data_IF_187767207891
#
_entry.id   IF_187767207891
#
_cell.length_a   1.000
_cell.length_b   1.000
_cell.length_c   1.000
_cell.angle_alpha   90.00
_cell.angle_beta   90.00
_cell.angle_gamma   90.00
#
_symmetry.space_group_name_H-M   'P 1'
#
loop_
_entity.id
_entity.type
_entity.pdbx_description
1 polymer ?
#
# COMPACT_ATOMS: atom_id res chain seq x y z
N UNK A 1 -9.47 -64.30 -55.00
CA UNK A 1 -10.39 -63.00 -54.36
C UNK A 1 -9.89 -62.84 -53.15
N UNK A 2 -9.13 -61.40 -53.29
CA UNK A 2 -8.19 -60.86 -51.65
C UNK A 2 -8.84 -59.90 -51.36
N UNK A 3 -9.51 -59.98 -49.82
CA UNK A 3 -10.06 -58.79 -48.99
C UNK A 3 -9.06 -58.18 -48.27
N UNK A 4 -9.05 -57.07 -48.74
CA UNK A 4 -7.62 -56.13 -47.96
C UNK A 4 -8.52 -55.07 -46.89
N UNK A 5 -8.09 -56.03 -45.59
CA UNK A 5 -8.33 -55.14 -44.40
C UNK A 5 -7.66 -53.76 -44.43
N UNK A 6 -8.74 -52.25 -44.39
CA UNK A 6 -7.53 -51.56 -43.78
C UNK A 6 -7.56 -51.15 -42.43
N UNK A 7 -6.73 -51.13 -41.55
CA UNK A 7 -6.58 -50.51 -40.39
C UNK A 7 -6.59 -49.28 -40.42
N UNK A 8 -7.88 -48.28 -39.40
CA UNK A 8 -7.53 -47.07 -39.40
C UNK A 8 -7.43 -46.81 -37.76
N UNK A 9 -6.27 -46.40 -37.80
CA UNK A 9 -5.09 -46.21 -36.90
C UNK A 9 -5.64 -44.69 -36.54
N UNK A 10 -6.45 -44.54 -34.90
CA UNK A 10 -6.93 -43.48 -34.26
C UNK A 10 -5.32 -43.03 -33.14
N UNK A 11 -5.14 -42.13 -33.92
CA UNK A 11 -4.24 -40.63 -33.14
C UNK A 11 -4.74 -40.65 -31.87
N UNK A 12 -4.57 -40.85 -30.53
CA UNK A 12 -4.90 -39.74 -29.13
C UNK A 12 -4.21 -38.94 -29.29
N UNK A 13 -4.56 -37.05 -29.45
CA UNK A 13 -3.82 -36.63 -28.88
C UNK A 13 -4.19 -36.12 -27.34
N UNK A 14 -3.28 -36.65 -26.80
CA UNK A 14 -3.52 -36.21 -25.24
C UNK A 14 -2.97 -34.88 -25.04
N UNK A 15 -3.88 -34.09 -24.88
CA UNK A 15 -3.02 -32.57 -24.82
C UNK A 15 -2.87 -32.51 -23.28
N UNK A 16 -1.54 -32.32 -23.07
CA UNK A 16 -0.72 -31.76 -21.50
C UNK A 16 -0.95 -30.33 -21.37
N UNK A 17 -2.23 -30.15 -20.98
CA UNK A 17 -2.03 -28.88 -20.44
C UNK A 17 -1.11 -28.30 -19.80
N UNK A 18 0.19 -28.17 -19.47
CA UNK A 18 1.22 -26.98 -18.54
C UNK A 18 0.26 -26.07 -17.90
N UNK A 19 -0.06 -26.71 -16.76
CA UNK A 19 -0.43 -25.73 -15.65
C UNK A 19 0.75 -24.68 -15.46
N UNK A 20 0.75 -23.94 -16.08
CA UNK A 20 2.01 -22.79 -15.26
C UNK A 20 1.40 -22.35 -14.28
N UNK A 21 2.20 -22.66 -13.14
CA UNK A 21 1.82 -22.07 -11.47
C UNK A 21 2.51 -20.64 -11.89
N UNK A 22 2.00 -20.08 -11.44
CA UNK A 22 2.06 -18.37 -11.06
C UNK A 22 3.33 -18.62 -10.36
N UNK A 23 4.42 -18.00 -10.73
CA UNK A 23 5.64 -17.54 -9.76
C UNK A 23 4.99 -16.75 -8.59
N UNK A 24 5.42 -17.42 -7.59
CA UNK A 24 4.64 -16.88 -6.33
C UNK A 24 5.37 -15.21 -6.08
N UNK A 25 4.85 -14.35 -6.19
CA UNK A 25 4.82 -12.73 -5.79
C UNK A 25 5.80 -12.98 -4.16
N UNK A 26 5.33 -14.06 -3.33
CA UNK A 26 6.19 -14.16 -2.18
C UNK A 26 7.07 -14.00 -1.63
N UNK A 27 7.91 -15.12 -2.97
CA UNK A 27 9.33 -15.06 -2.62
C UNK A 27 9.92 -14.03 -2.61
N UNK A 28 9.90 -12.27 -2.83
CA UNK A 28 10.50 -11.60 -3.26
C UNK A 28 10.05 -10.31 -1.64
N UNK A 29 8.76 -10.43 -0.88
CA UNK A 29 8.87 -9.99 0.06
C UNK A 29 8.96 -10.69 1.33
N UNK A 30 9.83 -9.79 2.16
CA UNK A 30 10.14 -9.95 3.50
C UNK A 30 9.31 -9.57 4.37
N UNK A 31 9.04 -10.59 5.35
CA UNK A 31 7.54 -10.53 6.21
C UNK A 31 8.45 -10.54 7.59
N UNK A 32 7.56 -9.73 8.33
CA UNK A 32 7.69 -9.93 9.96
C UNK A 32 6.76 -10.76 10.99
N UNK A 33 7.11 -11.50 11.94
CA UNK A 33 6.57 -11.71 12.73
C UNK A 33 5.53 -10.96 13.94
N UNK A 34 4.51 -10.84 13.88
CA UNK A 34 3.81 -9.99 14.64
C UNK A 34 3.16 -10.74 15.89
N UNK A 35 3.74 -10.89 16.83
CA UNK A 35 3.45 -11.88 17.87
C UNK A 35 2.00 -11.89 18.17
N UNK A 36 1.13 -13.09 19.05
CA UNK A 36 0.39 -13.48 19.73
C UNK A 36 -0.14 -12.83 21.01
N UNK A 37 -0.44 -11.40 20.94
CA UNK A 37 -0.67 -10.98 22.12
C UNK A 37 -1.83 -9.72 22.38
N UNK A 38 -1.82 -9.32 23.81
CA UNK A 38 -3.19 -8.52 23.77
C UNK A 38 -2.28 -6.98 23.70
N UNK A 39 -2.93 -6.38 22.99
CA UNK A 39 -1.99 -4.86 22.59
C UNK A 39 -3.07 -3.98 22.87
N UNK A 40 -2.65 -2.92 23.27
CA UNK A 40 -3.75 -1.29 24.05
C UNK A 40 -3.40 -0.48 21.95
N UNK A 41 -4.68 -0.42 21.71
CA UNK A 41 -5.01 0.66 20.84
C UNK A 41 -5.32 2.04 21.13
N UNK A 42 -5.58 2.82 20.13
CA UNK A 42 -6.54 4.11 20.16
C UNK A 42 -5.85 4.86 21.55
N UNK A 43 -6.44 6.19 21.64
CA UNK A 43 -6.31 6.87 22.53
C UNK A 43 -7.46 7.35 23.65
N UNK A 44 -7.18 7.99 24.28
CA UNK A 44 -8.21 7.85 25.18
C UNK A 44 -8.75 9.69 24.97
N UNK A 45 -7.82 10.20 23.95
CA UNK A 45 -7.60 11.80 23.63
C UNK A 45 -8.38 11.76 22.44
N UNK A 46 -8.12 10.52 21.33
CA UNK A 46 -8.78 10.17 20.21
C UNK A 46 -10.13 9.54 19.87
N UNK A 47 -11.29 10.96 19.28
CA UNK A 47 -12.63 10.63 19.80
C UNK A 47 -13.11 9.02 18.80
N UNK A 48 -12.41 8.97 17.28
CA UNK A 48 -12.46 7.94 16.25
C UNK A 48 -11.20 7.04 16.57
N UNK A 49 -10.38 6.78 16.99
CA UNK A 49 -10.24 5.76 17.63
C UNK A 49 -9.68 5.68 19.09
N UNK A 50 -10.69 5.57 20.21
CA UNK A 50 -10.85 5.37 21.35
C UNK A 50 -9.31 4.56 21.77
N UNK A 51 -8.83 4.84 23.20
CA UNK A 51 -8.20 3.72 24.05
C UNK A 51 -9.09 2.41 23.91
N UNK A 52 -8.82 1.25 23.27
CA UNK A 52 -9.32 -0.24 24.17
C UNK A 52 -7.81 -1.33 24.19
N UNK A 53 -8.70 -2.83 24.33
CA UNK A 53 -7.65 -3.37 23.96
C UNK A 53 -7.93 -4.38 23.18
N UNK A 54 -6.81 -4.98 22.54
CA UNK A 54 -7.18 -6.23 21.35
C UNK A 54 -6.22 -7.52 21.61
N UNK A 55 -7.21 -8.32 21.41
CA UNK A 55 -6.28 -9.35 21.44
C UNK A 55 -5.63 -10.03 19.97
N UNK A 56 -5.01 -9.91 19.66
CA UNK A 56 -4.00 -10.36 18.36
C UNK A 56 -4.06 -12.06 18.47
N UNK A 57 -4.25 -12.89 17.21
CA UNK A 57 -3.40 -13.94 17.11
C UNK A 57 -2.02 -14.39 16.57
N UNK A 58 -1.58 -12.99 16.68
CA UNK A 58 -0.05 -13.24 15.72
C UNK A 58 -0.22 -13.22 13.85
N UNK A 59 0.54 -12.48 13.37
CA UNK A 59 0.32 -12.20 11.98
C UNK A 59 1.64 -11.98 11.17
N UNK A 60 2.02 -12.59 9.97
CA UNK A 60 3.24 -12.00 9.45
C UNK A 60 2.48 -10.98 8.23
N UNK A 61 3.07 -9.80 8.75
CA UNK A 61 3.18 -8.49 7.54
C UNK A 61 4.00 -7.94 6.64
N UNK A 62 3.97 -7.35 5.74
CA UNK A 62 5.46 -7.05 4.84
C UNK A 62 6.37 -5.96 5.36
N UNK A 63 7.24 -6.26 5.34
CA UNK A 63 8.35 -5.43 6.71
C UNK A 63 8.65 -4.18 5.95
N UNK A 64 8.72 -3.85 4.28
CA UNK A 64 7.76 -2.52 3.26
C UNK A 64 6.47 -2.49 2.81
N UNK A 65 6.39 -1.26 2.39
CA UNK A 65 5.33 -1.21 1.54
C UNK A 65 5.84 -1.48 0.05
N UNK A 66 4.31 -2.31 -0.98
CA UNK A 66 4.41 -2.93 -1.83
C UNK A 66 5.19 -2.38 -3.27
N UNK A 67 6.05 -2.70 -3.90
CA UNK A 67 6.78 -1.83 -4.84
C UNK A 67 6.21 -2.28 -6.04
N UNK A 68 6.95 -1.17 -6.93
CA UNK A 68 6.60 -0.96 -8.33
C UNK A 68 6.97 -1.98 -8.95
N UNK A 69 7.87 -2.64 -8.51
CA UNK A 69 8.49 -3.85 -9.08
C UNK A 69 7.27 -5.41 -8.60
N UNK A 70 7.02 -5.61 -7.60
CA UNK A 70 6.50 -6.56 -7.45
C UNK A 70 5.22 -6.02 -8.06
N UNK A 71 4.24 -5.33 -7.82
CA UNK A 71 3.37 -4.90 -8.65
C UNK A 71 3.30 -5.07 -10.00
N UNK A 72 4.37 -4.43 -10.84
CA UNK A 72 4.76 -4.71 -12.32
C UNK A 72 4.74 -6.35 -12.56
N UNK A 73 5.10 -7.25 -12.05
CA UNK A 73 4.60 -8.90 -12.05
C UNK A 73 3.67 -9.22 -12.28
N UNK A 74 2.66 -8.75 -11.11
CA UNK A 74 1.63 -8.78 -11.20
C UNK A 74 0.36 -8.42 -12.64
N UNK A 75 0.63 -7.19 -12.77
CA UNK A 75 0.38 -6.37 -14.20
C UNK A 75 0.69 -7.07 -15.03
N UNK A 76 2.19 -7.65 -15.49
CA UNK A 76 2.59 -8.62 -16.42
C UNK A 76 1.95 -9.83 -16.76
N UNK A 77 1.74 -11.03 -15.19
CA UNK A 77 1.11 -12.10 -15.57
C UNK A 77 -0.25 -11.65 -15.82
N UNK A 78 -0.73 -10.91 -15.45
CA UNK A 78 -2.51 -10.87 -15.52
C UNK A 78 -2.91 -9.94 -16.50
N UNK A 79 -2.43 -9.01 -17.16
CA UNK A 79 -2.68 -7.74 -17.76
C UNK A 79 -3.81 -6.81 -17.60
N UNK A 80 -3.88 -7.07 -15.89
CA UNK A 80 -4.46 -6.01 -15.51
C UNK A 80 -4.31 -4.68 -15.68
N UNK A 81 -5.58 -3.76 -15.61
CA UNK A 81 -5.74 -2.30 -15.76
C UNK A 81 -6.37 -1.99 -14.72
N UNK A 82 -5.02 -0.84 -13.90
CA UNK A 82 -5.87 0.18 -12.89
C UNK A 82 -7.17 0.78 -13.24
N UNK A 83 -7.87 1.22 -11.51
CA UNK A 83 -8.35 2.22 -12.05
C UNK A 83 -8.13 3.19 -12.93
N UNK A 84 -7.28 3.97 -12.41
CA UNK A 84 -6.90 5.39 -12.76
C UNK A 84 -6.34 5.08 -14.43
N UNK A 85 -5.85 3.65 -14.90
CA UNK A 85 -6.39 3.98 -16.27
C UNK A 85 -7.27 3.42 -17.03
N UNK A 86 -8.93 2.66 -16.60
CA UNK A 86 -9.73 2.69 -16.82
C UNK A 86 -10.56 4.30 -16.53
N UNK A 87 -10.59 5.02 -15.63
CA UNK A 87 -10.84 5.96 -15.46
C UNK A 87 -10.65 7.30 -15.66
N UNK A 88 -9.55 7.30 -15.70
CA UNK A 88 -8.50 8.28 -16.02
C UNK A 88 -8.83 9.63 -15.28
N UNK A 89 -9.01 9.63 -14.16
CA UNK A 89 -9.35 10.03 -13.26
C UNK A 89 -8.41 10.63 -11.88
N UNK A 90 -7.06 10.42 -12.21
CA UNK A 90 -5.68 9.97 -10.92
C UNK A 90 -5.83 11.46 -10.35
N UNK A 91 -6.01 11.62 -8.79
CA UNK A 91 -5.59 12.57 -8.43
C UNK A 91 -4.17 12.79 -8.07
N UNK A 92 -3.26 14.20 -8.87
CA UNK A 92 -1.86 14.04 -8.28
C UNK A 92 -1.28 15.51 -7.89
N UNK A 93 -1.00 15.37 -7.52
CA UNK A 93 0.12 16.57 -6.02
C UNK A 93 1.18 17.29 -7.92
N UNK A 94 1.09 18.53 -7.51
CA UNK A 94 1.84 19.54 -8.05
C UNK A 94 2.95 20.74 -7.01
N UNK A 95 4.22 20.56 -6.93
CA UNK A 95 4.59 22.11 -6.22
C UNK A 95 3.44 23.22 -6.67
N UNK A 96 3.50 23.99 -5.78
CA UNK A 96 2.78 25.25 -6.08
C UNK A 96 1.15 25.43 -5.65
N UNK A 97 0.78 23.73 -5.56
CA UNK A 97 -0.85 24.05 -4.99
C UNK A 97 -0.87 24.73 -3.76
N UNK A 98 -2.17 25.11 -3.41
CA UNK A 98 -2.60 25.24 -2.07
C UNK A 98 -3.03 23.83 -1.92
N UNK A 99 -2.99 23.92 -0.22
CA UNK A 99 -2.93 23.24 0.90
C UNK A 99 -4.29 22.11 0.33
N UNK A 100 -4.53 20.84 0.48
CA UNK A 100 -5.54 20.24 0.05
C UNK A 100 -6.12 20.07 -1.41
N UNK A 101 -5.11 20.72 -2.57
CA UNK A 101 -5.71 20.81 -3.64
C UNK A 101 -4.65 19.49 -4.42
N UNK A 102 -5.49 19.06 -5.45
CA UNK A 102 -4.93 17.91 -6.26
C UNK A 102 -5.25 18.08 -7.72
N UNK A 103 -4.58 18.18 -8.19
CA UNK A 103 -4.56 17.96 -10.12
C UNK A 103 -5.88 16.74 -10.10
N UNK A 104 -6.71 16.74 -11.13
CA UNK A 104 -6.62 15.47 -11.69
C UNK A 104 -6.29 15.54 -13.09
N UNK A 105 -5.51 14.17 -13.32
CA UNK A 105 -4.80 13.66 -14.74
C UNK A 105 -5.41 12.49 -15.35
N UNK A 106 -5.70 12.80 -16.67
CA UNK A 106 -6.13 11.33 -17.05
C UNK A 106 -4.97 10.74 -17.50
N UNK A 107 -3.47 11.03 -17.30
CA UNK A 107 -2.28 10.52 -17.99
C UNK A 107 -2.01 9.76 -16.80
N UNK A 108 -2.27 9.97 -15.44
CA UNK A 108 -1.40 9.41 -14.32
C UNK A 108 -1.94 7.82 -14.37
N UNK A 109 -1.27 6.97 -13.87
CA UNK A 109 -1.75 5.65 -13.53
C UNK A 109 0.02 5.53 -12.66
N UNK A 110 0.01 4.00 -12.19
CA UNK A 110 1.08 3.35 -11.36
C UNK A 110 2.42 3.63 -12.17
N UNK A 111 2.61 3.26 -13.84
CA UNK A 111 4.02 3.52 -14.47
C UNK A 111 3.91 4.63 -14.52
N UNK A 112 3.75 5.72 -14.18
CA UNK A 112 3.42 7.40 -14.18
C UNK A 112 2.55 7.86 -13.34
N UNK A 113 2.78 8.07 -12.37
CA UNK A 113 1.95 8.41 -10.92
C UNK A 113 2.23 9.68 -10.90
N UNK A 114 2.82 10.72 -11.57
CA UNK A 114 2.71 11.85 -11.76
C UNK A 114 2.13 12.66 -13.34
N UNK A 115 1.92 11.94 -13.89
CA UNK A 115 1.11 12.53 -15.14
C UNK A 115 2.61 11.72 -16.09
N UNK A 116 2.17 11.57 -17.91
CA UNK A 116 3.08 11.12 -18.25
C UNK A 116 4.34 12.49 -19.20
N UNK A 117 3.36 13.57 -18.44
CA UNK A 117 4.41 14.58 -18.98
C UNK A 117 5.60 14.80 -17.81
N UNK A 118 5.57 13.94 -16.72
CA UNK A 118 6.62 13.72 -15.64
C UNK A 118 7.45 12.19 -15.60
N UNK A 119 8.51 12.17 -14.91
CA UNK A 119 8.82 11.02 -15.32
C UNK A 119 8.41 9.93 -14.32
N UNK A 120 8.30 8.62 -15.12
CA UNK A 120 7.86 7.23 -14.95
C UNK A 120 8.79 6.71 -13.83
N UNK A 121 8.06 5.50 -13.63
CA UNK A 121 9.01 4.43 -12.24
C UNK A 121 10.24 4.00 -13.15
N UNK A 122 10.58 3.88 -14.39
CA UNK A 122 11.78 3.04 -14.74
C UNK A 122 12.98 2.61 -13.81
N UNK A 123 13.38 4.10 -13.11
CA UNK A 123 14.20 4.04 -12.35
C UNK A 123 13.96 3.70 -10.92
N UNK A 124 13.01 3.85 -10.71
CA UNK A 124 11.70 3.52 -9.40
C UNK A 124 10.93 2.25 -9.27
N UNK A 125 11.92 1.03 -9.44
CA UNK A 125 11.29 -0.19 -8.75
C UNK A 125 11.00 -0.79 -7.21
N UNK A 126 12.17 0.14 -6.53
CA UNK A 126 12.20 -0.68 -5.18
C UNK A 126 11.17 0.63 -4.71
N UNK A 127 10.74 1.72 -5.35
CA UNK A 127 10.15 2.65 -4.64
C UNK A 127 8.28 2.15 -4.24
N UNK A 128 7.48 2.05 -3.53
CA UNK A 128 5.95 1.79 -3.37
C UNK A 128 5.57 2.11 -4.70
N UNK A 129 4.37 1.59 -4.65
CA UNK A 129 3.56 1.40 -6.36
C UNK A 129 2.27 2.56 -5.81
N UNK A 130 2.32 3.57 -6.31
CA UNK A 130 1.11 4.81 -6.19
C UNK A 130 0.28 4.54 -7.29
N UNK A 131 -0.76 5.94 -7.33
CA UNK A 131 -1.76 5.96 -8.29
C UNK A 131 -2.17 4.74 -8.89
N UNK A 132 -2.59 4.01 -7.75
CA UNK A 132 -3.56 2.99 -8.22
C UNK A 132 -4.76 2.92 -7.04
N UNK A 133 -6.07 2.63 -6.55
CA UNK A 133 -6.43 2.28 -5.95
C UNK A 133 -7.24 1.43 -4.91
N UNK A 134 -7.77 1.42 -4.02
CA UNK A 134 -7.88 0.45 -3.04
C UNK A 134 -8.62 -0.80 -4.06
N UNK A 135 -9.40 -0.77 -4.43
CA UNK A 135 -9.78 -1.61 -5.20
C UNK A 135 -8.74 -2.95 -6.32
N UNK A 136 -8.06 -1.60 -6.73
CA UNK A 136 -6.65 -1.94 -7.50
C UNK A 136 -5.55 -3.11 -6.41
N UNK A 137 -5.05 -2.58 -5.15
CA UNK A 137 -4.44 -3.48 -4.36
C UNK A 137 -5.13 -4.62 -3.77
N UNK A 138 -6.90 -4.75 -3.72
CA UNK A 138 -7.28 -5.91 -3.31
C UNK A 138 -7.31 -6.57 -4.62
N UNK A 139 -7.25 -6.48 -6.11
CA UNK A 139 -7.19 -7.45 -7.22
C UNK A 139 -5.66 -7.84 -6.82
N UNK A 140 -4.49 -6.83 -6.63
CA UNK A 140 -3.55 -7.43 -6.44
C UNK A 140 -3.36 -8.85 -5.00
N UNK A 141 -3.59 -8.51 -4.23
CA UNK A 141 -3.95 -9.09 -2.99
C UNK A 141 -4.78 -10.85 -3.35
N UNK A 142 -5.44 -10.40 -4.09
CA UNK A 142 -6.03 -11.80 -4.84
C UNK A 142 -5.48 -12.59 -5.43
N UNK A 143 -4.73 -11.96 -6.69
CA UNK A 143 -3.77 -12.64 -7.71
C UNK A 143 -2.06 -13.16 -6.77
N UNK A 144 -1.85 -12.29 -5.68
CA UNK A 144 -0.82 -12.81 -4.61
C UNK A 144 -0.49 -13.60 -3.80
N UNK A 145 -2.23 -14.09 -3.36
CA UNK A 145 -2.67 -14.91 -2.21
C UNK A 145 -2.20 -14.32 -1.17
N UNK A 146 -2.70 -12.68 -0.37
CA UNK A 146 -2.05 -12.06 0.30
C UNK A 146 -3.51 -11.07 0.69
N UNK A 147 -3.32 -10.84 2.18
CA UNK A 147 -4.42 -9.51 1.86
C UNK A 147 -3.59 -8.37 2.55
N UNK A 148 -5.07 -7.03 2.70
CA UNK A 148 -4.47 -5.94 3.33
C UNK A 148 -4.64 -6.34 4.87
N UNK A 149 -3.76 -5.45 5.71
CA UNK A 149 -3.81 -5.15 7.31
C UNK A 149 -5.44 -4.86 7.59
N UNK A 150 -6.11 -5.13 8.35
CA UNK A 150 -6.97 -4.84 9.15
C UNK A 150 -6.72 -3.48 9.74
N UNK A 151 -7.25 -2.55 10.31
CA UNK A 151 -7.00 -1.31 10.79
C UNK A 151 -6.07 -2.03 12.18
N UNK A 152 -7.04 -2.73 12.43
CA UNK A 152 -6.09 -3.04 14.28
C UNK A 152 -4.79 -3.77 13.65
N UNK A 153 -4.64 -4.41 12.75
CA UNK A 153 -3.29 -5.40 12.91
C UNK A 153 -2.31 -3.95 12.15
N UNK A 154 -2.67 -3.33 11.15
CA UNK A 154 -2.01 -2.04 11.17
C UNK A 154 -1.05 -1.14 12.19
N UNK A 155 -2.40 -0.82 13.16
CA UNK A 155 -1.73 -0.10 14.25
C UNK A 155 -1.01 -0.90 15.33
N UNK A 156 -1.20 -1.86 15.30
CA UNK A 156 -0.34 -3.17 16.20
C UNK A 156 1.02 -3.15 15.81
N UNK A 157 1.14 -3.71 14.22
CA UNK A 157 2.39 -3.33 13.73
C UNK A 157 2.69 -1.90 14.14
N UNK A 158 2.26 -0.93 13.64
CA UNK A 158 2.94 0.30 13.53
C UNK A 158 3.57 1.05 14.74
N UNK A 159 2.84 0.54 16.14
CA UNK A 159 3.05 0.96 17.27
C UNK A 159 4.41 0.63 17.53
N UNK A 160 4.57 -1.10 17.26
CA UNK A 160 5.64 -2.12 17.68
C UNK A 160 5.49 -1.83 19.25
N UNK A 161 4.77 -2.25 20.35
CA UNK A 161 4.70 -1.85 21.59
C UNK A 161 5.03 -0.31 22.19
N UNK A 162 5.23 0.61 21.22
CA UNK A 162 5.11 1.84 21.65
C UNK A 162 3.80 2.27 22.17
N UNK A 163 4.08 3.55 23.63
CA UNK A 163 3.01 4.42 24.31
C UNK A 163 2.98 5.58 23.70
N UNK A 164 4.06 5.72 23.11
CA UNK A 164 4.36 6.77 22.47
C UNK A 164 3.06 7.84 21.24
N UNK A 165 3.56 8.72 20.31
CA UNK A 165 2.91 9.20 19.47
C UNK A 165 3.39 8.57 18.60
N UNK A 166 4.63 8.40 18.31
CA UNK A 166 5.38 7.52 17.43
C UNK A 166 6.33 6.68 18.37
N UNK A 167 6.21 5.64 17.25
CA UNK A 167 7.08 4.27 17.68
C UNK A 167 8.65 4.74 18.25
N UNK A 168 9.21 6.09 17.68
CA UNK A 168 10.15 6.63 18.16
C UNK A 168 10.49 7.29 19.30
N UNK A 169 9.34 7.97 20.17
CA UNK A 169 8.84 8.85 21.44
C UNK A 169 8.36 9.69 21.25
N UNK A 170 8.31 10.72 21.72
CA UNK A 170 6.98 12.06 21.28
C UNK A 170 7.83 13.21 20.73
N UNK A 171 9.29 13.32 20.39
CA UNK A 171 10.51 14.38 19.98
C UNK A 171 9.68 14.03 18.48
N UNK A 172 8.54 14.98 18.04
CA UNK A 172 8.80 15.09 16.55
C UNK A 172 9.57 15.60 15.48
N UNK A 173 10.85 16.16 16.26
CA UNK A 173 12.62 16.90 15.32
C UNK A 173 12.82 15.49 14.88
N UNK A 174 12.93 14.28 15.26
CA UNK A 174 13.64 13.15 14.83
C UNK A 174 12.68 12.43 13.36
N UNK A 175 11.30 13.35 13.69
CA UNK A 175 10.81 11.85 11.86
C UNK A 175 11.91 11.97 10.73
N UNK A 176 12.59 13.00 10.60
CA UNK A 176 13.62 13.30 9.17
C UNK A 176 14.37 11.31 9.67
N UNK A 177 14.60 10.85 10.42
CA UNK A 177 15.11 9.56 10.55
C UNK A 177 14.49 8.55 10.44
N UNK A 178 13.06 8.59 10.47
CA UNK A 178 12.10 7.45 10.61
C UNK A 178 10.99 6.99 9.43
N UNK A 179 10.30 8.85 8.16
CA UNK A 179 9.84 8.75 7.95
C UNK A 179 10.04 10.02 6.58
N UNK A 180 9.51 9.65 5.32
CA UNK A 180 9.32 10.38 4.16
C UNK A 180 8.37 11.55 4.90
N UNK A 181 8.33 12.91 4.79
CA UNK A 181 7.32 13.40 4.71
C UNK A 181 7.48 14.88 4.36
N UNK A 182 6.27 15.60 3.97
CA UNK A 182 7.03 17.18 3.51
C UNK A 182 7.60 18.03 4.69
N UNK A 183 8.59 18.46 4.42
CA UNK A 183 9.34 19.18 5.59
C UNK A 183 8.79 20.61 5.12
N UNK A 184 8.71 21.35 4.45
CA UNK A 184 8.15 22.78 3.83
C UNK A 184 7.29 23.25 5.24
N UNK A 185 7.19 24.72 5.22
CA UNK A 185 5.88 24.72 6.38
C UNK A 185 4.78 24.90 5.57
N UNK A 186 4.30 24.75 3.81
CA UNK A 186 3.55 24.56 3.25
C UNK A 186 3.81 24.19 1.87
N UNK A 187 3.07 23.40 1.32
CA UNK A 187 3.17 23.22 -0.25
C UNK A 187 3.55 23.85 -1.57
N UNK A 188 3.69 25.08 -1.30
CA UNK A 188 3.53 26.45 -1.98
C UNK A 188 5.42 26.41 -2.20
N UNK A 189 5.98 25.89 -0.99
CA UNK A 189 7.39 25.83 -1.05
C UNK A 189 7.61 24.58 -0.39
N UNK A 190 8.82 23.46 -1.39
CA UNK A 190 9.47 22.07 -1.18
C UNK A 190 10.06 22.34 -0.39
N UNK A 191 10.86 22.16 0.72
CA UNK A 191 12.10 21.92 1.30
C UNK A 191 12.61 19.72 1.12
N UNK A 192 13.50 19.64 0.36
CA UNK A 192 13.62 18.70 0.08
C UNK A 192 14.72 18.15 1.28
N UNK A 193 15.05 18.65 2.08
CA UNK A 193 15.91 18.13 3.53
C UNK A 193 15.94 16.56 3.81
N UNK A 194 14.85 15.60 3.03
CA UNK A 194 15.34 14.20 3.07
C UNK A 194 15.68 13.60 2.01
N UNK A 195 15.87 14.47 0.84
CA UNK A 195 16.28 14.50 -0.27
C UNK A 195 15.12 13.42 -1.53
N UNK A 196 13.75 13.44 -1.06
CA UNK A 196 12.90 13.41 -1.63
C UNK A 196 11.79 14.30 -1.71
N UNK A 197 10.79 14.06 -3.06
CA UNK A 197 10.16 15.54 -3.19
C UNK A 197 8.29 14.67 -3.08
N UNK A 198 8.64 13.49 -3.81
CA UNK A 198 7.29 12.30 -3.74
C UNK A 198 8.03 11.15 -3.04
N UNK A 199 7.54 9.77 -3.43
CA UNK A 199 8.20 8.77 -2.53
C UNK A 199 10.22 8.22 -2.45
N UNK A 200 9.86 7.85 -1.41
CA UNK A 200 11.44 7.64 -1.17
C UNK A 200 11.17 5.99 -1.65
N UNK A 201 12.84 5.23 -2.34
CA UNK A 201 12.70 3.90 -1.98
C UNK A 201 12.21 2.63 -0.65
N UNK A 202 11.76 2.09 -0.51
CA UNK A 202 11.56 1.77 0.24
C UNK A 202 12.71 0.92 1.51
N UNK A 203 12.53 1.25 2.74
CA UNK A 203 13.23 1.25 3.88
C UNK A 203 14.57 2.02 3.87
N UNK A 204 13.94 3.17 3.06
CA UNK A 204 14.81 4.69 3.41
C UNK A 204 15.12 5.08 4.55
N UNK A 205 14.35 4.83 5.84
CA UNK A 205 14.59 5.32 6.93
C UNK A 205 14.46 3.96 7.74
N UNK A 206 14.87 4.78 9.57
CA UNK A 206 14.87 3.31 10.31
C UNK A 206 13.24 2.83 10.87
N UNK A 207 13.71 1.27 10.74
CA UNK A 207 12.38 1.10 11.48
C UNK A 207 12.14 1.26 12.58
N UNK A 208 10.70 0.35 12.60
CA UNK A 208 9.99 0.26 14.13
C UNK A 208 10.73 -0.74 14.75
N UNK A 209 10.54 -0.78 16.25
CA UNK A 209 10.66 -2.12 16.98
C UNK A 209 10.37 -3.70 16.67
N UNK A 210 9.60 -3.65 15.81
CA UNK A 210 9.10 -4.89 14.79
C UNK A 210 9.79 -5.12 13.70
N UNK A 211 10.56 -3.85 13.50
CA UNK A 211 11.74 -4.15 12.18
C UNK A 211 10.66 -3.97 10.48
N UNK A 212 9.75 -2.99 11.08
CA UNK A 212 8.83 -2.79 9.70
C UNK A 212 9.10 -1.37 9.75
N UNK A 213 9.56 -0.96 8.49
CA UNK A 213 10.62 0.35 7.77
C UNK A 213 8.98 1.10 6.65
N UNK A 214 9.26 2.58 6.77
CA UNK A 214 8.20 3.74 6.06
C UNK A 214 6.49 3.30 6.60
N UNK A 215 6.63 2.77 7.90
CA UNK A 215 5.24 3.09 8.46
C UNK A 215 4.71 3.67 8.86
N UNK A 216 5.75 5.04 8.95
CA UNK A 216 4.47 6.64 8.74
C UNK A 216 5.71 7.01 7.80
N UNK A 217 4.40 8.24 7.24
CA UNK A 217 5.05 8.47 6.01
C UNK A 217 5.19 7.78 4.77
N UNK A 218 5.52 8.74 3.67
CA UNK A 218 6.05 7.64 2.16
C UNK A 218 4.76 7.62 1.45
N UNK A 219 3.49 6.85 1.81
CA UNK A 219 2.69 6.41 1.33
C UNK A 219 2.02 6.36 2.34
N UNK A 220 0.18 6.74 2.17
CA UNK A 220 -0.73 6.16 2.60
C UNK A 220 -1.12 4.81 2.59
N UNK A 221 -1.46 4.08 3.49
CA UNK A 221 -1.38 2.17 3.13
C UNK A 221 -2.92 1.71 3.25
N UNK A 222 -3.21 1.44 2.36
CA UNK A 222 -4.99 1.21 2.54
C UNK A 222 -4.85 0.30 3.31
N UNK A 223 -5.85 0.06 4.22
CA UNK A 223 -6.03 -0.96 5.46
C UNK A 223 -7.84 -1.55 4.88
N UNK A 224 -8.18 -2.92 5.06
CA UNK A 224 -9.46 -3.54 5.42
C UNK A 224 -9.97 -3.17 6.42
N UNK A 225 -11.31 -3.10 6.91
CA UNK A 225 -11.97 -2.70 7.66
C UNK A 225 -13.04 -1.73 6.88
N UNK A 226 -14.01 -1.50 8.09
CA UNK A 226 -15.02 -0.80 7.77
C UNK A 226 -15.04 0.02 9.38
N UNK A 227 -15.27 1.37 8.88
CA UNK A 227 -15.32 2.54 10.29
C UNK A 227 -16.85 2.75 10.07
N UNK A 228 -17.77 2.38 10.94
CA UNK A 228 -18.91 2.27 11.32
C UNK A 228 -19.97 3.74 11.12
N UNK A 229 -19.03 4.54 10.55
CA UNK A 229 -19.54 6.30 10.52
C UNK A 229 -19.88 6.81 8.98
N UNK A 230 -20.09 5.90 8.01
CA UNK A 230 -21.02 6.13 6.67
C UNK A 230 -22.19 5.74 7.26
N UNK A 231 -23.13 7.02 7.27
CA UNK A 231 -24.46 6.66 7.24
C UNK A 231 -25.26 6.69 5.93
N UNK A 232 -24.62 6.46 4.91
CA UNK A 232 -24.62 6.49 3.69
C UNK A 232 -24.42 4.78 3.57
N UNK A 233 -24.03 4.09 4.04
CA UNK A 233 -23.62 2.59 3.32
C UNK A 233 -22.42 2.46 2.55
N UNK A 234 -22.25 3.45 2.09
CA UNK A 234 -20.92 3.24 0.78
C UNK A 234 -19.94 2.62 1.12
N UNK A 235 -19.11 2.03 0.38
CA UNK A 235 -17.85 1.14 0.48
C UNK A 235 -16.88 2.34 0.34
N UNK A 236 -16.01 2.08 1.40
CA UNK A 236 -14.92 3.52 1.71
C UNK A 236 -13.62 2.53 1.77
N UNK A 237 -12.83 2.78 0.97
CA UNK A 237 -11.30 2.78 0.86
C UNK A 237 -10.73 3.29 2.74
N UNK A 238 -10.05 2.75 3.35
CA UNK A 238 -9.32 3.22 4.68
C UNK A 238 -7.72 3.29 4.04
N UNK A 239 -7.16 4.48 4.68
CA UNK A 239 -5.61 4.11 4.88
C UNK A 239 -4.76 4.90 6.22
N UNK A 240 -3.85 4.11 6.31
CA UNK A 240 -3.23 4.80 7.56
C UNK A 240 -1.73 5.48 6.99
N UNK A 241 -1.16 5.70 8.31
CA UNK A 241 0.22 6.16 8.27
C UNK A 241 0.73 7.37 7.85
N UNK A 242 -0.07 7.89 6.87
CA UNK A 242 0.35 9.31 6.33
C UNK A 242 1.05 9.25 5.01
N UNK A 243 1.80 10.00 4.37
CA UNK A 243 2.36 10.01 2.94
C UNK A 243 3.93 11.46 2.86
N UNK A 244 4.47 10.97 1.94
CA UNK A 244 5.26 12.39 1.70
C UNK A 244 4.63 13.59 1.50
N UNK A 245 3.01 13.81 1.43
CA UNK A 245 3.03 14.77 1.35
C UNK A 245 2.25 15.43 2.49
N UNK A 246 2.07 14.34 3.56
CA UNK A 246 2.01 14.93 5.26
C UNK A 246 2.98 16.03 5.26
N UNK A 247 2.78 17.10 6.57
CA UNK A 247 3.68 17.68 7.02
C UNK A 247 3.12 17.79 8.74
N UNK A 248 3.97 18.55 9.36
CA UNK A 248 3.82 19.03 10.51
C UNK A 248 2.88 20.27 10.57
N UNK A 249 2.44 21.18 9.70
CA UNK A 249 1.56 21.68 9.63
C UNK A 249 0.35 21.43 8.79
N UNK A 250 0.46 20.62 7.98
CA UNK A 250 -0.92 19.95 7.17
C UNK A 250 -0.77 18.61 7.53
N UNK A 251 -2.02 17.87 7.35
CA UNK A 251 -2.38 16.29 7.19
C UNK A 251 -1.05 15.78 8.23
N UNK A 252 -1.15 15.81 9.66
CA UNK A 252 -0.64 15.13 10.25
C UNK A 252 -0.52 13.64 10.38
N UNK A 253 -1.56 12.83 9.72
CA UNK A 253 -1.59 11.37 9.39
C UNK A 253 -0.45 10.60 9.59
N UNK A 254 0.56 11.41 9.77
CA UNK A 254 2.15 10.11 10.00
C UNK A 254 1.61 9.58 11.64
N UNK A 255 0.72 9.19 11.90
CA UNK A 255 0.82 8.59 13.19
C UNK A 255 0.12 7.06 13.40
N UNK A 256 -0.27 6.75 14.76
CA UNK A 256 -0.88 5.37 14.70
C UNK A 256 -2.54 5.44 15.00
N UNK A 257 -2.74 6.61 15.14
CA UNK A 257 -4.00 6.58 15.27
C UNK A 257 -4.86 7.18 14.25
N UNK A 258 -4.82 7.79 13.68
CA UNK A 258 -5.59 8.76 12.36
C UNK A 258 -5.50 7.60 11.12
N UNK A 259 -6.60 7.68 10.60
CA UNK A 259 -7.45 7.44 9.48
C UNK A 259 -7.64 7.99 8.16
N UNK A 260 -7.36 8.01 6.84
CA UNK A 260 -7.64 8.19 5.88
C UNK A 260 -8.92 7.65 5.56
N UNK A 261 -9.50 8.30 4.63
CA UNK A 261 -10.64 7.90 4.06
C UNK A 261 -10.75 8.33 2.47
N UNK A 262 -11.22 7.07 1.58
CA UNK A 262 -11.16 8.15 0.51
C UNK A 262 -12.07 7.21 -0.66
N UNK A 263 -13.01 7.09 -1.53
CA UNK A 263 -13.40 6.13 -2.17
C UNK A 263 -12.50 5.48 -2.99
N UNK A 264 -12.98 4.14 -2.96
CA UNK A 264 -12.29 2.62 -3.14
C UNK A 264 -11.63 2.61 -4.44
N UNK A 265 -12.44 3.50 -5.21
CA UNK A 265 -11.59 3.72 -6.69
C UNK A 265 -11.33 4.63 -6.93
N UNK A 266 -11.02 5.84 -6.20
CA UNK A 266 -10.35 6.97 -6.87
C UNK A 266 -8.21 6.81 -6.52
N UNK A 267 -7.58 7.25 -6.99
CA UNK A 267 -6.30 6.86 -7.38
C UNK A 267 -5.68 7.95 -7.34
N UNK A 268 -4.81 7.95 -6.06
CA UNK A 268 -3.81 9.55 -5.76
C UNK A 268 -2.29 8.73 -5.86
N UNK A 269 -1.31 9.86 -5.82
CA UNK A 269 0.06 9.39 -6.48
C UNK A 269 0.47 9.54 -5.14
N UNK A 270 -0.01 9.78 -3.67
CA UNK A 270 0.45 9.60 -2.22
C UNK A 270 -0.23 8.16 -1.98
N UNK A 271 -0.70 7.11 -2.39
CA UNK A 271 -1.36 6.01 -1.82
C UNK A 271 -1.09 4.55 -2.60
N UNK A 272 -0.28 4.03 -1.41
CA UNK A 272 -0.07 2.97 -1.79
C UNK A 272 -0.53 1.35 -0.42
N UNK A 273 0.33 0.49 -0.39
CA UNK A 273 -0.22 -0.77 0.59
C UNK A 273 0.93 -1.78 0.80
N UNK A 274 0.25 -2.03 2.12
CA UNK A 274 1.68 -3.20 2.48
C UNK A 274 0.31 -4.63 2.94
N UNK A 275 0.99 -5.73 2.73
CA UNK A 275 0.21 -7.08 2.47
C UNK A 275 0.56 -7.75 3.95
N UNK A 276 -0.16 -8.57 4.45
CA UNK A 276 -0.27 -9.75 5.19
C UNK A 276 -0.25 -11.24 4.39
N UNK A 277 0.63 -12.06 4.64
CA UNK A 277 0.28 -13.29 4.63
C UNK A 277 -1.06 -13.95 5.03
N UNK A 278 -1.51 -14.27 4.37
CA UNK A 278 -2.86 -15.75 4.50
C UNK A 278 -2.31 -16.82 5.40
N UNK A 279 -2.58 -16.60 6.50
CA UNK A 279 -1.51 -18.16 7.36
C UNK A 279 -3.10 -19.49 7.23
N UNK A 280 -2.54 -20.38 6.45
CA UNK A 280 -3.37 -21.56 6.67
C UNK A 280 -3.74 -21.85 8.17
N UNK A 281 -5.22 -22.04 8.11
CA UNK A 281 -5.73 -22.73 8.99
C UNK A 281 -5.11 -24.06 9.70
#
# INVERSE_FOLDING_TARGET
MVVKSNLIGVLLFCAISLFVQPASAQSDTSFVHIPKEEYWLGSREHQLNPLRKVSSLGFDIAATELTNRLFEKFVKATHYKTDAERLKNAMVFAPGLAEFRWLSDSTAYWRFPNGTSREGIADKMNHPVTTISYADAEAYCKWAKVRLPTLDEWEIASRAGAKTTYFWGEDPQQIREYANIWHGRDHLSADFTDGYMYTAPVASFKPNGFGLYDIYGNVFEFCEGTLKTDPKNRKIGHARGGSWWCSNYACGFFNSLDVGRNNPHASFSNQGFRVLRILSK
#
